data_IF_941775704764
#
_entry.id   IF_941775704764
#
_cell.length_a   1.000
_cell.length_b   1.000
_cell.length_c   1.000
_cell.angle_alpha   90.00
_cell.angle_beta   90.00
_cell.angle_gamma   90.00
#
_symmetry.space_group_name_H-M   'P 1'
#
loop_
_entity.id
_entity.type
_entity.pdbx_description
1 polymer ?
#
# COMPACT_ATOMS: atom_id res chain seq x y z
N UNK A 1 1.88 -13.84 21.88
CA UNK A 1 2.35 -14.92 21.02
C UNK A 1 2.45 -14.27 19.66
N UNK A 2 1.45 -13.88 19.33
CA UNK A 2 0.55 -13.24 18.19
C UNK A 2 1.68 -12.03 17.38
N UNK A 3 2.71 -11.30 18.13
CA UNK A 3 3.92 -10.06 17.47
C UNK A 3 4.86 -10.64 17.14
N UNK A 4 5.48 -12.10 17.08
CA UNK A 4 6.78 -12.87 16.27
C UNK A 4 6.12 -12.91 15.21
N UNK A 5 5.31 -13.51 14.45
CA UNK A 5 5.20 -14.30 13.35
C UNK A 5 4.86 -12.94 12.44
N UNK A 6 4.50 -11.80 12.58
CA UNK A 6 4.28 -11.00 11.66
C UNK A 6 5.75 -9.60 11.86
N UNK A 7 6.82 -9.84 12.48
CA UNK A 7 8.29 -9.42 12.00
C UNK A 7 8.82 -9.91 11.39
N UNK A 8 8.60 -11.35 11.28
CA UNK A 8 9.36 -12.53 10.73
C UNK A 8 8.71 -12.12 9.20
N UNK A 9 7.46 -11.94 9.04
CA UNK A 9 7.53 -12.03 7.36
C UNK A 9 7.70 -10.72 6.66
N UNK A 10 7.44 -9.64 7.58
CA UNK A 10 8.01 -7.77 7.27
C UNK A 10 9.38 -8.28 6.98
N UNK A 11 10.07 -8.49 7.75
CA UNK A 11 11.66 -8.98 7.67
C UNK A 11 12.07 -9.73 6.28
N UNK A 12 11.48 -10.35 6.32
CA UNK A 12 11.66 -11.35 4.65
C UNK A 12 11.47 -10.50 3.38
N UNK A 13 9.95 -9.64 3.51
CA UNK A 13 9.61 -8.28 2.34
C UNK A 13 11.29 -7.55 2.91
N UNK A 14 11.33 -6.69 3.78
CA UNK A 14 12.36 -6.21 3.94
C UNK A 14 13.59 -6.37 3.56
N UNK A 15 14.07 -7.37 3.53
CA UNK A 15 15.44 -8.11 2.74
C UNK A 15 15.53 -8.52 1.14
N UNK A 16 14.49 -8.25 0.83
CA UNK A 16 14.24 -8.42 -0.75
C UNK A 16 14.36 -7.19 -1.16
N UNK A 17 13.43 -6.45 -0.64
CA UNK A 17 13.43 -4.65 -0.69
C UNK A 17 14.68 -3.89 -0.48
N UNK A 18 16.08 -4.88 0.10
CA UNK A 18 17.00 -4.45 0.79
C UNK A 18 18.51 -5.04 -0.75
N UNK A 19 17.83 -5.92 -1.17
CA UNK A 19 18.65 -6.27 -2.47
C UNK A 19 18.60 -5.52 -3.83
N UNK A 20 16.70 -4.81 -3.61
CA UNK A 20 16.67 -3.73 -4.99
C UNK A 20 17.02 -2.97 -4.55
N UNK A 21 17.03 -2.05 -3.62
CA UNK A 21 17.05 -0.57 -3.52
C UNK A 21 18.42 -0.89 -2.83
N UNK A 22 19.22 -0.72 -3.80
CA UNK A 22 20.97 -0.07 -3.62
C UNK A 22 21.05 1.19 -2.77
N UNK A 23 22.03 0.72 -1.73
CA UNK A 23 22.72 1.97 -0.78
C UNK A 23 22.22 2.34 0.19
N UNK A 24 22.48 3.28 0.64
CA UNK A 24 21.69 4.27 1.97
C UNK A 24 20.50 3.77 2.99
N UNK A 25 19.73 3.20 1.82
CA UNK A 25 18.33 2.79 2.16
C UNK A 25 17.87 1.36 2.25
N UNK A 26 19.07 0.89 1.70
CA UNK A 26 19.39 -0.81 2.51
C UNK A 26 19.99 -0.66 3.53
N UNK A 27 20.72 -0.21 4.08
CA UNK A 27 21.55 0.36 5.26
C UNK A 27 20.18 0.71 6.42
N UNK A 28 19.73 1.86 6.17
CA UNK A 28 18.69 1.87 7.28
C UNK A 28 17.59 1.20 7.38
N UNK A 29 17.12 0.60 6.54
CA UNK A 29 16.35 -0.72 6.31
C UNK A 29 16.84 -1.85 7.22
N UNK A 30 18.33 -2.53 6.44
CA UNK A 30 19.04 -3.03 8.27
C UNK A 30 19.06 -3.22 9.44
N UNK A 31 19.41 -1.82 9.84
CA UNK A 31 19.01 -1.21 11.22
C UNK A 31 17.93 -1.40 11.90
N UNK A 32 16.84 -0.96 11.30
CA UNK A 32 15.37 -1.14 12.09
C UNK A 32 14.99 -2.90 11.85
N UNK A 33 16.04 -3.47 11.40
CA UNK A 33 15.94 -4.92 11.08
C UNK A 33 16.79 -5.87 11.93
N UNK A 34 17.53 -5.13 13.02
CA UNK A 34 17.94 -5.80 14.19
C UNK A 34 17.36 -5.81 15.30
N UNK A 35 16.44 -7.09 15.75
CA UNK A 35 16.27 -7.06 16.90
C UNK A 35 17.23 -7.44 18.37
N UNK A 36 17.34 -6.93 19.41
CA UNK A 36 18.14 -7.07 20.43
C UNK A 36 18.84 -8.57 20.85
N UNK A 37 17.66 -9.49 20.11
CA UNK A 37 18.05 -10.87 20.30
C UNK A 37 19.46 -11.49 19.13
N UNK A 38 19.79 -10.74 17.95
CA UNK A 38 20.31 -10.76 17.32
C UNK A 38 22.09 -9.89 17.49
N UNK A 39 22.13 -9.02 18.25
CA UNK A 39 23.31 -9.33 18.85
C UNK A 39 24.11 -10.52 19.84
N UNK A 40 24.19 -12.04 19.04
CA UNK A 40 24.66 -13.22 19.79
C UNK A 40 26.40 -12.70 19.06
N UNK A 41 27.15 -11.90 20.21
CA UNK A 41 28.75 -11.91 20.42
C UNK A 41 29.34 -12.76 19.64
N UNK A 42 29.45 -12.14 18.11
CA UNK A 42 30.99 -12.57 17.24
C UNK A 42 32.21 -12.21 18.40
N UNK A 43 32.70 -12.57 18.66
CA UNK A 43 34.15 -12.57 19.17
C UNK A 43 34.79 -12.41 17.67
N UNK A 44 35.08 -11.11 17.86
CA UNK A 44 35.98 -10.70 16.45
C UNK A 44 37.00 -10.18 17.82
N UNK A 45 38.16 -10.96 17.21
CA UNK A 45 39.53 -10.79 17.76
C UNK A 45 40.06 -9.45 17.13
N UNK A 46 40.11 -8.54 18.87
CA UNK A 46 40.65 -7.30 18.69
C UNK A 46 41.76 -6.82 18.26
N UNK A 47 42.14 -6.23 16.86
CA UNK A 47 43.22 -5.60 16.83
C UNK A 47 43.19 -4.56 17.32
N UNK A 48 44.30 -4.34 18.22
CA UNK A 48 44.96 -3.74 19.36
C UNK A 48 45.57 -2.26 18.01
N UNK A 49 44.40 -1.30 17.92
CA UNK A 49 44.81 -0.21 17.24
C UNK A 49 43.49 0.91 17.95
N UNK A 50 44.23 1.76 18.73
CA UNK A 50 43.20 2.79 19.04
C UNK A 50 42.77 3.81 17.82
N UNK A 51 41.88 3.58 16.96
CA UNK A 51 41.04 4.63 15.71
C UNK A 51 40.08 5.04 17.16
N UNK A 52 39.84 6.30 17.26
CA UNK A 52 38.65 6.85 17.68
C UNK A 52 37.71 6.92 17.22
N UNK A 53 36.60 5.93 17.20
CA UNK A 53 35.39 5.67 16.34
C UNK A 53 34.95 6.89 16.48
N UNK A 54 34.69 7.90 15.56
CA UNK A 54 34.60 9.36 15.18
C UNK A 54 32.69 9.14 15.63
N UNK A 55 32.16 9.44 16.47
CA UNK A 55 30.95 9.96 16.82
C UNK A 55 30.20 10.35 15.52
N UNK A 56 29.94 9.57 14.72
CA UNK A 56 28.99 10.07 12.94
C UNK A 56 27.83 11.21 14.01
N UNK A 57 27.64 12.43 13.50
CA UNK A 57 26.84 12.91 14.16
C UNK A 57 25.35 12.42 13.49
N UNK A 58 24.90 12.04 15.00
CA UNK A 58 23.59 11.58 14.59
C UNK A 58 22.26 12.47 13.92
N UNK A 59 21.91 12.33 13.31
CA UNK A 59 20.75 13.16 12.49
C UNK A 59 18.96 12.84 13.23
N UNK A 60 18.83 14.12 13.83
CA UNK A 60 17.57 14.37 14.71
C UNK A 60 16.71 14.09 13.70
N UNK A 61 15.71 12.96 14.47
CA UNK A 61 14.46 12.99 13.47
C UNK A 61 13.46 13.87 14.28
N UNK A 62 12.74 14.15 13.63
CA UNK A 62 11.35 15.45 13.82
C UNK A 62 10.01 15.02 13.27
N UNK A 63 9.11 14.01 13.71
CA UNK A 63 7.83 13.54 13.22
C UNK A 63 6.92 14.45 13.65
N UNK A 64 6.30 15.21 12.68
CA UNK A 64 5.19 16.34 13.51
C UNK A 64 3.83 16.44 12.40
N UNK A 65 2.80 17.43 12.72
CA UNK A 65 1.33 17.34 12.24
C UNK A 65 1.97 18.22 10.94
N UNK A 66 1.78 17.88 9.54
CA UNK A 66 1.82 19.09 8.61
C UNK A 66 0.32 19.51 8.40
N UNK A 67 0.35 20.83 7.97
CA UNK A 67 -0.79 21.84 7.86
C UNK A 67 -1.06 21.62 6.24
N UNK A 68 -2.14 21.06 5.80
CA UNK A 68 -2.78 21.45 4.50
C UNK A 68 -3.29 23.01 4.38
N UNK A 69 -2.94 22.93 2.76
CA UNK A 69 -3.28 24.60 2.22
C UNK A 69 -4.80 24.72 2.34
N UNK A 70 -5.24 25.83 2.36
CA UNK A 70 -7.29 26.46 2.90
C UNK A 70 -7.63 25.09 1.24
N UNK A 71 -7.08 25.22 0.15
CA UNK A 71 -7.80 24.16 -0.15
C UNK A 71 -8.13 22.92 -0.13
N UNK A 72 -6.87 22.23 0.23
CA UNK A 72 -6.69 20.38 0.47
C UNK A 72 -7.32 20.53 1.77
N UNK A 73 -7.29 21.49 2.68
CA UNK A 73 -7.92 21.13 4.55
C UNK A 73 -9.60 21.16 3.62
N UNK A 74 -10.41 21.76 2.81
CA UNK A 74 -11.83 21.84 2.55
C UNK A 74 -12.24 20.91 1.57
N UNK A 75 -11.09 20.16 1.01
CA UNK A 75 -11.29 19.24 0.31
C UNK A 75 -10.97 17.83 1.02
N UNK A 76 -10.57 18.03 2.15
CA UNK A 76 -10.27 16.74 3.49
C UNK A 76 -11.67 16.97 4.13
N UNK A 77 -12.11 18.01 4.49
CA UNK A 77 -13.26 18.24 5.35
C UNK A 77 -14.25 17.66 4.82
N UNK A 78 -14.16 17.56 3.34
CA UNK A 78 -15.48 16.93 2.54
C UNK A 78 -15.15 15.61 2.54
N UNK A 79 -14.05 15.18 2.39
CA UNK A 79 -13.20 13.42 2.74
C UNK A 79 -14.05 13.27 4.06
N UNK A 80 -13.62 13.97 4.70
CA UNK A 80 -13.62 13.50 6.32
C UNK A 80 -15.56 13.46 6.55
N UNK A 81 -16.77 14.42 5.98
CA UNK A 81 -17.88 14.34 6.19
C UNK A 81 -18.44 13.36 5.09
N UNK A 82 -17.69 13.10 4.04
CA UNK A 82 -18.24 11.65 3.46
C UNK A 82 -17.91 10.39 4.35
N UNK A 83 -16.64 10.46 4.89
CA UNK A 83 -16.65 9.02 5.36
C UNK A 83 -17.46 8.77 6.89
N UNK A 84 -18.15 9.91 7.16
CA UNK A 84 -18.86 9.80 8.36
C UNK A 84 -20.47 9.72 8.00
N UNK A 85 -21.03 9.78 6.79
CA UNK A 85 -21.64 9.57 6.18
C UNK A 85 -21.70 7.52 5.36
N UNK A 86 -20.58 7.46 5.31
CA UNK A 86 -20.22 5.89 4.78
C UNK A 86 -20.77 5.06 6.19
N UNK A 87 -19.83 5.43 6.93
CA UNK A 87 -20.35 4.99 8.15
C UNK A 87 -21.74 4.40 8.65
N UNK A 88 -22.18 5.00 8.61
CA UNK A 88 -24.24 5.21 8.74
C UNK A 88 -24.71 4.58 7.74
N UNK A 89 -24.72 5.04 6.31
CA UNK A 89 -25.55 4.59 5.03
C UNK A 89 -24.88 3.59 4.48
N UNK A 90 -23.74 3.61 4.35
CA UNK A 90 -23.11 2.90 3.10
C UNK A 90 -22.39 3.53 2.35
N UNK A 91 -22.24 2.88 1.17
CA UNK A 91 -22.05 3.80 -0.33
C UNK A 91 -22.86 4.68 -0.22
N UNK A 92 -24.96 4.59 -0.59
CA UNK A 92 -25.17 5.41 -0.14
C UNK A 92 -25.24 7.02 0.53
N UNK A 93 -24.61 6.74 1.33
CA UNK A 93 -24.08 8.29 2.00
C UNK A 93 -23.53 8.97 0.94
N UNK A 94 -23.08 8.62 0.91
CA UNK A 94 -21.87 9.26 -1.04
C UNK A 94 -22.34 9.95 -1.66
N UNK A 95 -23.86 9.61 -1.86
CA UNK A 95 -24.75 10.25 -2.92
C UNK A 95 -24.45 11.67 -2.87
N UNK A 96 -25.10 12.19 -2.01
CA UNK A 96 -24.60 13.89 -1.56
C UNK A 96 -23.57 14.70 -2.13
N UNK A 97 -22.12 13.86 -1.79
CA UNK A 97 -21.24 14.27 -1.95
C UNK A 97 -20.13 14.03 -3.09
N UNK A 98 -20.76 13.12 -3.87
CA UNK A 98 -19.89 12.53 -5.15
C UNK A 98 -20.18 14.08 -6.45
N UNK A 99 -20.98 15.27 -6.47
CA UNK A 99 -20.26 16.04 -7.21
C UNK A 99 -19.47 16.61 -6.53
N UNK A 100 -19.15 16.81 -5.43
CA UNK A 100 -18.30 17.82 -4.77
C UNK A 100 -16.93 16.84 -4.54
N UNK A 101 -16.54 15.90 -4.64
CA UNK A 101 -16.00 14.79 -4.92
C UNK A 101 -15.12 14.80 -6.10
N UNK A 102 -16.12 14.82 -7.13
CA UNK A 102 -15.36 14.54 -8.34
C UNK A 102 -14.91 16.42 -8.74
N UNK A 103 -15.48 17.59 -8.35
CA UNK A 103 -14.51 18.35 -8.44
C UNK A 103 -13.11 19.07 -7.58
N UNK A 104 -13.22 18.04 -6.38
CA UNK A 104 -11.77 18.40 -5.53
C UNK A 104 -11.16 17.57 -6.26
N UNK A 105 -11.40 16.24 -7.01
CA UNK A 105 -10.62 15.51 -7.52
C UNK A 105 -10.19 16.08 -9.24
N UNK A 106 -10.86 16.96 -9.64
CA UNK A 106 -10.91 17.95 -11.03
C UNK A 106 -9.81 18.88 -11.09
N UNK A 107 -10.20 19.52 -9.24
CA UNK A 107 -9.40 20.51 -9.11
C UNK A 107 -7.66 20.25 -8.63
N UNK A 108 -7.34 18.93 -7.92
CA UNK A 108 -6.17 18.23 -7.03
C UNK A 108 -5.01 18.67 -8.30
N UNK A 109 -3.78 18.98 -7.75
CA UNK A 109 -2.95 19.30 -8.41
C UNK A 109 -2.16 18.45 -9.17
N UNK A 110 -1.84 18.56 -10.34
CA UNK A 110 -0.84 17.16 -10.99
C UNK A 110 0.07 16.70 -11.12
N UNK A 111 0.43 17.19 -10.08
CA UNK A 111 2.03 16.23 -9.16
C UNK A 111 1.32 16.13 -7.74
N UNK A 112 0.94 15.23 -7.38
CA UNK A 112 0.51 15.28 -5.89
C UNK A 112 1.64 14.05 -4.93
N UNK A 113 2.46 13.60 -4.55
CA UNK A 113 3.23 12.65 -4.90
C UNK A 113 3.18 12.07 -2.96
N UNK A 114 3.58 11.22 -2.95
CA UNK A 114 3.26 10.96 -1.34
C UNK A 114 4.48 11.18 -0.45
N UNK A 115 5.37 11.49 -1.07
CA UNK A 115 6.65 11.97 -0.42
C UNK A 115 7.29 12.87 -1.05
N UNK A 116 7.21 14.61 -0.24
CA UNK A 116 7.38 15.78 -1.23
C UNK A 116 8.41 16.45 -0.09
N UNK A 117 10.04 17.03 -0.92
CA UNK A 117 10.71 17.86 -0.06
C UNK A 117 10.12 19.24 -0.34
N UNK A 118 10.45 19.90 1.36
CA UNK A 118 9.93 21.12 1.34
C UNK A 118 10.96 22.55 0.87
N UNK A 119 11.84 21.83 2.05
CA UNK A 119 13.18 22.43 2.36
C UNK A 119 14.12 21.59 2.30
N UNK A 120 15.44 22.32 3.06
CA UNK A 120 16.83 21.34 2.88
C UNK A 120 16.78 19.89 4.07
N UNK A 121 15.54 20.57 5.05
CA UNK A 121 15.58 19.58 6.28
C UNK A 121 14.20 19.11 6.50
N UNK A 122 13.23 19.49 5.86
CA UNK A 122 12.09 19.15 5.89
C UNK A 122 11.51 18.85 4.59
N UNK A 123 10.12 17.41 5.43
CA UNK A 123 10.19 16.58 4.26
C UNK A 123 8.14 16.49 4.56
N UNK A 124 7.56 16.36 3.18
CA UNK A 124 5.96 15.59 3.99
C UNK A 124 5.85 14.28 3.61
N UNK A 125 5.48 13.58 4.14
CA UNK A 125 5.04 12.45 4.21
C UNK A 125 3.66 12.50 4.31
N UNK A 126 2.42 12.28 2.98
CA UNK A 126 1.07 11.62 2.90
C UNK A 126 0.81 10.60 3.31
N UNK A 127 0.08 10.26 4.31
CA UNK A 127 -0.66 9.35 4.69
C UNK A 127 -1.31 9.28 5.76
N UNK A 128 -2.46 8.78 6.24
CA UNK A 128 -3.14 8.26 7.57
C UNK A 128 -2.32 7.52 8.44
N UNK A 129 -1.21 6.54 7.75
CA UNK A 129 -0.63 5.89 8.73
C UNK A 129 0.17 5.60 9.28
N UNK A 130 0.39 5.82 10.51
CA UNK A 130 1.80 6.42 11.09
C UNK A 130 2.53 5.44 11.06
N UNK A 131 2.71 4.08 10.62
CA UNK A 131 3.40 2.99 10.52
C UNK A 131 4.30 3.63 9.11
N UNK A 132 3.80 4.00 8.36
CA UNK A 132 4.37 4.38 6.92
C UNK A 132 5.07 5.40 7.20
N UNK A 133 4.32 6.39 8.38
CA UNK A 133 5.14 8.04 8.32
C UNK A 133 6.82 7.14 8.83
N UNK A 134 6.52 6.75 9.85
CA UNK A 134 7.73 5.99 10.83
C UNK A 134 8.62 5.84 10.02
N UNK A 135 7.67 4.74 9.03
CA UNK A 135 9.32 4.09 8.47
C UNK A 135 9.68 4.49 7.22
N UNK A 136 8.49 6.05 6.66
CA UNK A 136 9.36 6.64 5.55
C UNK A 136 10.61 7.37 6.24
N UNK A 137 10.10 8.30 7.36
CA UNK A 137 11.25 9.46 8.16
C UNK A 137 12.51 8.35 8.60
N UNK A 138 12.40 6.94 8.68
CA UNK A 138 13.47 6.58 9.10
C UNK A 138 14.37 6.37 7.97
N UNK A 139 13.72 5.78 6.51
CA UNK A 139 14.95 6.27 5.25
C UNK A 139 15.08 7.38 5.06
N UNK A 140 14.26 8.18 5.19
CA UNK A 140 15.01 9.89 4.93
C UNK A 140 15.91 10.40 5.81
N UNK A 141 15.91 9.61 7.27
CA UNK A 141 16.42 10.28 8.30
C UNK A 141 18.14 9.71 7.93
N UNK A 142 18.08 8.00 7.29
CA UNK A 142 19.39 7.54 7.36
C UNK A 142 20.14 8.50 5.70
N UNK A 143 19.43 8.85 5.24
CA UNK A 143 20.10 9.24 3.48
C UNK A 143 20.06 10.65 4.09
N UNK A 144 19.85 11.56 5.00
CA UNK A 144 20.17 12.55 5.36
C UNK A 144 21.37 12.45 6.42
N UNK A 145 21.80 11.17 6.92
CA UNK A 145 23.06 11.54 7.31
C UNK A 145 24.20 10.90 6.69
N UNK A 146 24.04 10.56 5.76
CA UNK A 146 25.02 10.43 4.69
C UNK A 146 25.24 11.37 3.67
N UNK A 147 24.03 12.49 3.60
CA UNK A 147 24.42 13.75 3.66
C UNK A 147 25.09 14.63 4.53
N UNK A 148 25.20 14.37 5.80
CA UNK A 148 25.85 15.29 6.62
C UNK A 148 24.97 16.11 7.32
N UNK A 149 23.47 15.78 6.86
CA UNK A 149 22.38 16.47 7.76
C UNK A 149 22.53 16.72 9.09
N UNK A 150 21.90 17.79 10.18
CA UNK A 150 22.11 17.99 11.43
C UNK A 150 20.58 17.03 12.12
N UNK A 151 19.84 17.52 11.01
CA UNK A 151 18.19 17.32 11.32
C UNK A 151 17.59 16.79 10.36
N UNK A 152 16.40 16.32 10.40
CA UNK A 152 15.06 15.72 9.37
C UNK A 152 13.90 16.18 9.69
N UNK A 153 12.83 16.55 9.57
CA UNK A 153 11.53 17.14 9.95
C UNK A 153 11.04 16.09 8.98
N UNK A 154 9.82 15.72 9.47
CA UNK A 154 9.05 14.41 8.62
C UNK A 154 7.34 15.63 9.30
N UNK A 155 6.97 15.98 8.21
CA UNK A 155 5.56 16.33 8.33
C UNK A 155 4.18 15.22 8.21
N UNK A 156 3.76 14.80 8.84
CA UNK A 156 2.37 13.76 8.11
C UNK A 156 1.33 14.75 7.88
N UNK A 157 0.84 14.58 6.86
CA UNK A 157 -0.45 15.03 6.05
C UNK A 157 -0.85 13.61 5.28
N UNK A 158 -2.35 14.03 5.87
CA UNK A 158 -3.47 12.88 5.03
C UNK A 158 -3.17 12.92 3.65
N UNK A 159 -3.58 12.30 2.67
CA UNK A 159 -3.30 12.05 1.41
C UNK A 159 -4.59 12.24 0.98
N UNK A 160 -5.47 13.39 0.80
CA UNK A 160 -6.57 13.60 0.41
C UNK A 160 -6.85 13.47 -1.05
N UNK A 161 -5.83 13.40 -2.18
CA UNK A 161 -6.63 13.40 -3.46
C UNK A 161 -6.45 11.89 -4.14
N UNK A 162 -5.74 10.98 -2.83
CA UNK A 162 -5.51 9.49 -3.19
C UNK A 162 -6.71 9.13 -2.34
N UNK A 163 -7.35 9.84 -1.50
CA UNK A 163 -8.84 9.21 -0.31
C UNK A 163 -9.96 9.46 -1.73
N UNK A 164 -9.78 10.76 -2.42
CA UNK A 164 -10.92 11.03 -3.09
C UNK A 164 -11.05 10.19 -4.06
N UNK A 165 -9.66 9.60 -4.70
CA UNK A 165 -10.20 8.63 -5.87
C UNK A 165 -10.23 7.55 -5.49
N UNK A 166 -9.77 7.19 -4.41
CA UNK A 166 -10.53 6.13 -4.13
C UNK A 166 -12.01 5.70 -3.19
N UNK A 167 -12.33 7.02 -2.98
CA UNK A 167 -13.49 7.17 -2.26
C UNK A 167 -14.72 6.67 -3.84
N UNK A 168 -14.62 7.72 -4.78
CA UNK A 168 -14.93 7.75 -6.21
C UNK A 168 -14.80 6.51 -6.99
N UNK A 169 -13.69 6.00 -7.00
CA UNK A 169 -13.63 4.50 -7.47
C UNK A 169 -13.99 3.53 -6.70
N UNK A 170 -14.22 3.35 -5.46
CA UNK A 170 -15.05 2.39 -4.81
C UNK A 170 -16.53 2.57 -4.90
N UNK A 171 -16.98 3.50 -4.95
CA UNK A 171 -18.57 3.82 -4.92
C UNK A 171 -19.15 3.64 -6.21
N UNK A 172 -17.90 3.73 -7.80
CA UNK A 172 -18.44 3.67 -9.01
C UNK A 172 -18.24 1.68 -8.88
N UNK A 173 -17.35 1.46 -8.15
CA UNK A 173 -17.41 -0.40 -8.40
C UNK A 173 -18.48 -1.13 -7.54
N UNK A 174 -19.34 0.01 -6.12
CA UNK A 174 -20.60 -0.78 -5.79
C UNK A 174 -21.18 -0.29 -6.75
N UNK A 175 -21.47 0.06 -7.51
CA UNK A 175 -23.07 0.79 -8.35
C UNK A 175 -22.05 0.02 -9.83
N UNK A 176 -21.43 -1.26 -9.54
CA UNK A 176 -21.22 -1.64 -11.31
C UNK A 176 -21.18 -0.96 -12.29
N UNK A 177 -20.84 0.74 -11.87
CA UNK A 177 -20.08 2.08 -12.83
C UNK A 177 -18.74 1.56 -13.20
N UNK A 178 -18.49 0.32 -13.73
CA UNK A 178 -16.50 -0.31 -13.82
C UNK A 178 -15.82 0.60 -14.31
N UNK A 179 -15.97 0.87 -15.35
CA UNK A 179 -15.23 1.94 -16.95
C UNK A 179 -15.48 3.21 -16.01
N UNK A 180 -16.30 3.85 -15.05
CA UNK A 180 -15.87 4.83 -13.99
C UNK A 180 -15.12 4.63 -13.09
N UNK A 181 -15.05 3.79 -12.63
CA UNK A 181 -14.26 3.25 -11.27
C UNK A 181 -12.82 3.41 -12.05
N UNK A 182 -12.59 2.93 -13.05
CA UNK A 182 -11.12 2.93 -13.67
C UNK A 182 -11.18 4.07 -14.23
N UNK A 183 -11.40 5.03 -14.30
CA UNK A 183 -11.33 5.97 -15.29
C UNK A 183 -10.91 7.27 -13.75
N UNK A 184 -11.60 7.19 -13.05
CA UNK A 184 -11.59 7.83 -11.68
C UNK A 184 -10.18 7.11 -10.93
N UNK A 185 -9.68 6.19 -10.81
CA UNK A 185 -8.93 5.26 -10.36
C UNK A 185 -7.27 5.72 -11.25
N UNK A 186 -7.57 6.00 -12.41
CA UNK A 186 -6.68 6.25 -13.41
C UNK A 186 -6.13 7.41 -12.95
N UNK A 187 -7.11 8.52 -12.73
CA UNK A 187 -6.78 9.96 -12.21
C UNK A 187 -5.89 9.98 -11.00
N UNK A 188 -6.41 9.47 -10.13
CA UNK A 188 -5.65 8.80 -8.62
C UNK A 188 -4.31 8.74 -9.34
N UNK A 189 -4.42 7.42 -9.52
CA UNK A 189 -3.06 6.99 -10.37
C UNK A 189 -1.83 7.70 -10.91
N UNK A 190 -2.42 8.56 -11.75
CA UNK A 190 -1.73 9.47 -12.74
C UNK A 190 -1.00 11.00 -11.73
N UNK A 191 -1.47 10.60 -10.36
CA UNK A 191 -0.79 11.92 -9.47
C UNK A 191 -0.18 11.02 -8.54
N UNK A 192 -0.25 10.06 -8.41
CA UNK A 192 0.65 8.56 -7.71
C UNK A 192 0.60 7.52 -8.18
N UNK A 193 1.75 7.38 -9.34
CA UNK A 193 1.40 5.53 -9.58
C UNK A 193 2.00 4.98 -9.36
N UNK A 194 2.69 5.34 -7.62
CA UNK A 194 3.07 3.88 -6.87
C UNK A 194 2.00 3.40 -5.36
N UNK A 195 0.74 4.29 -6.01
CA UNK A 195 -0.34 4.12 -4.78
C UNK A 195 -0.61 2.40 -4.62
N UNK A 196 -0.50 1.94 -4.21
CA UNK A 196 -0.80 0.33 -3.79
C UNK A 196 -2.04 0.45 -4.02
N UNK A 197 -2.77 1.20 -2.66
CA UNK A 197 -4.01 1.02 -2.58
C UNK A 197 -5.23 1.06 -3.92
N UNK A 198 -5.02 2.23 -4.40
CA UNK A 198 -5.58 2.79 -5.86
C UNK A 198 -5.01 1.78 -6.73
N UNK A 199 -4.27 1.08 -6.86
CA UNK A 199 -3.53 0.12 -8.34
C UNK A 199 -4.29 -1.24 -7.44
N UNK A 200 -4.33 -1.89 -6.85
CA UNK A 200 -4.98 -2.69 -5.89
C UNK A 200 -6.70 -2.58 -6.50
N UNK A 201 -7.34 -0.95 -5.93
CA UNK A 201 -8.95 -1.02 -6.21
C UNK A 201 -9.41 -1.14 -8.09
N UNK A 202 -8.02 -0.85 -8.72
CA UNK A 202 -8.56 -0.46 -10.12
C UNK A 202 -8.24 -1.82 -10.32
N UNK A 203 -7.69 -2.48 -10.41
CA UNK A 203 -6.89 -4.21 -10.37
C UNK A 203 -8.25 -5.23 -10.13
N UNK A 204 -9.36 -4.26 -8.73
CA UNK A 204 -10.77 -5.07 -8.67
C UNK A 204 -11.66 -5.03 -10.03
N UNK A 205 -11.85 -3.21 -10.06
CA UNK A 205 -12.84 -3.44 -11.13
C UNK A 205 -12.55 -3.62 -12.61
N UNK A 206 -11.40 -4.01 -13.42
CA UNK A 206 -10.82 -4.64 -13.92
C UNK A 206 -11.38 -6.49 -14.02
N UNK A 207 -11.26 -6.44 -13.16
CA UNK A 207 -11.53 -7.95 -12.80
C UNK A 207 -13.04 -8.21 -12.55
N UNK A 208 -13.42 -7.37 -12.25
CA UNK A 208 -15.25 -7.42 -12.31
C UNK A 208 -15.84 -6.72 -13.47
N UNK A 209 -14.89 -5.92 -14.60
CA UNK A 209 -15.32 -5.61 -15.60
C UNK A 209 -15.39 -7.14 -16.71
N UNK A 210 -14.51 -8.30 -16.62
CA UNK A 210 -13.22 -9.56 -16.90
C UNK A 210 -12.61 -8.47 -18.32
N UNK A 211 -12.27 -7.74 -17.66
CA UNK A 211 -10.74 -7.24 -18.08
C UNK A 211 -9.84 -7.74 -17.33
N UNK A 212 -9.70 -9.20 -17.57
CA UNK A 212 -8.79 -10.04 -16.74
C UNK A 212 -6.81 -9.55 -17.23
N UNK A 213 -6.49 -9.39 -18.75
CA UNK A 213 -5.22 -9.44 -19.00
C UNK A 213 -4.86 -7.96 -18.67
N UNK A 214 -5.83 -6.58 -18.87
CA UNK A 214 -5.32 -6.02 -18.09
C UNK A 214 -5.04 -5.59 -16.76
N UNK A 215 -6.01 -6.39 -15.94
CA UNK A 215 -5.56 -6.39 -14.35
C UNK A 215 -4.03 -7.34 -14.14
N UNK A 216 -3.75 -8.24 -14.60
CA UNK A 216 -2.82 -8.77 -14.47
C UNK A 216 -1.63 -7.76 -15.04
N UNK A 217 -1.53 -7.34 -16.52
CA UNK A 217 -0.67 -6.20 -16.83
C UNK A 217 -0.48 -5.50 -15.52
N UNK A 218 -1.21 -4.79 -15.16
CA UNK A 218 -1.20 -3.67 -13.95
C UNK A 218 -0.67 -4.13 -12.70
N UNK A 219 -0.84 -5.15 -12.30
CA UNK A 219 -0.48 -6.31 -11.10
C UNK A 219 1.08 -6.48 -11.44
N UNK A 220 1.58 -6.75 -12.53
CA UNK A 220 2.45 -7.59 -13.00
C UNK A 220 3.83 -6.17 -12.92
N UNK A 221 3.22 -4.83 -13.59
CA UNK A 221 4.44 -3.86 -13.99
C UNK A 221 4.25 -2.78 -12.43
N UNK A 222 3.62 -2.90 -11.36
CA UNK A 222 3.57 -2.89 -10.22
C UNK A 222 4.22 -3.77 -9.52
N UNK A 223 4.23 -4.84 -9.21
CA UNK A 223 4.99 -5.68 -8.70
C UNK A 223 6.97 -5.63 -9.35
N UNK A 224 6.82 -5.24 -10.54
CA UNK A 224 8.32 -5.13 -11.32
C UNK A 224 8.48 -3.56 -10.72
N UNK A 225 8.03 -2.80 -9.98
CA UNK A 225 8.54 -1.53 -9.44
C UNK A 225 9.46 -1.91 -8.21
N UNK A 226 10.63 -0.71 -8.11
CA UNK A 226 10.95 -0.32 -7.16
C UNK A 226 10.89 0.25 -5.63
N UNK A 227 9.37 0.68 -6.32
CA UNK A 227 8.31 1.78 -5.02
C UNK A 227 8.50 0.62 -3.58
N UNK A 228 9.25 1.13 -2.60
CA UNK A 228 8.97 -0.02 -1.55
C UNK A 228 7.72 0.34 -1.23
N UNK A 229 6.73 1.44 -1.46
CA UNK A 229 5.59 1.13 -1.17
C UNK A 229 5.15 -0.12 -1.67
N UNK A 230 4.98 -0.43 -3.09
CA UNK A 230 4.69 -1.23 -3.46
C UNK A 230 5.56 -2.61 -3.23
N UNK A 231 6.52 -2.59 -2.49
CA UNK A 231 7.27 -3.73 -2.38
C UNK A 231 7.39 -4.21 -0.55
N UNK A 232 6.45 -3.68 -0.04
CA UNK A 232 5.70 -3.31 1.85
C UNK A 232 4.53 -3.88 1.65
N UNK A 233 3.78 -3.91 0.39
CA UNK A 233 2.84 -4.49 0.32
C UNK A 233 2.12 -5.07 -0.93
N UNK A 234 3.05 -5.70 -1.47
CA UNK A 234 3.47 -6.55 -2.48
C UNK A 234 2.58 -7.87 -2.52
N UNK A 235 1.93 -8.39 -1.23
CA UNK A 235 1.29 -9.00 -1.29
C UNK A 235 -0.57 -9.27 -1.47
N UNK A 236 -0.81 -7.96 -1.65
CA UNK A 236 -2.10 -7.80 -2.37
C UNK A 236 -1.76 -7.84 -3.34
N UNK A 237 -1.09 -6.89 -4.25
CA UNK A 237 -0.57 -7.17 -5.59
C UNK A 237 -0.07 -8.45 -6.59
N UNK A 238 0.19 -9.51 -5.15
CA UNK A 238 0.37 -10.74 -5.88
C UNK A 238 -1.06 -11.82 -5.62
N UNK A 239 -2.08 -11.10 -4.77
CA UNK A 239 -3.54 -11.87 -5.01
C UNK A 239 -4.17 -11.68 -5.76
N UNK A 240 -4.15 -9.99 -6.49
CA UNK A 240 -5.15 -9.26 -7.62
C UNK A 240 -4.27 -10.09 -8.56
N UNK A 241 -3.12 -10.50 -8.95
CA UNK A 241 -2.43 -11.05 -9.93
C UNK A 241 -2.82 -12.59 -10.41
N UNK A 242 -3.15 -13.28 -8.50
CA UNK A 242 -3.80 -14.28 -8.86
C UNK A 242 -4.84 -14.90 -9.23
N UNK A 243 -5.53 -13.83 -8.91
CA UNK A 243 -6.99 -13.44 -9.51
C UNK A 243 -6.98 -13.61 -10.70
N UNK A 244 -6.38 -12.55 -11.61
CA UNK A 244 -6.80 -12.74 -12.71
C UNK A 244 -6.37 -13.73 -13.74
N UNK A 245 -5.25 -14.28 -13.06
CA UNK A 245 -4.86 -15.55 -13.75
C UNK A 245 -5.21 -16.88 -13.84
N UNK A 246 -6.75 -16.75 -12.77
CA UNK A 246 -7.56 -17.56 -11.97
C UNK A 246 -8.67 -17.86 -13.75
N UNK A 247 -8.71 -16.22 -13.25
CA UNK A 247 -9.84 -16.13 -14.63
C UNK A 247 -9.02 -16.15 -16.21
N UNK A 248 -8.34 -16.16 -16.13
CA UNK A 248 -7.85 -16.31 -17.55
C UNK A 248 -7.15 -17.91 -17.80
N UNK A 249 -7.68 -18.81 -17.16
CA UNK A 249 -7.45 -20.33 -17.23
C UNK A 249 -5.96 -20.62 -16.70
N UNK A 250 -5.23 -19.74 -16.31
CA UNK A 250 -3.33 -20.26 -16.02
C UNK A 250 -3.18 -20.61 -14.60
N UNK A 251 -4.06 -21.76 -14.12
CA UNK A 251 -3.69 -22.28 -13.07
C UNK A 251 -2.54 -22.25 -12.35
N UNK A 252 -1.42 -22.76 -13.05
CA UNK A 252 -0.49 -22.72 -12.95
C UNK A 252 0.72 -21.86 -11.90
N UNK A 253 0.29 -20.66 -12.88
CA UNK A 253 1.34 -19.17 -12.73
C UNK A 253 0.37 -18.68 -11.70
N UNK A 254 -1.45 -18.93 -11.40
CA UNK A 254 -2.04 -17.86 -10.25
C UNK A 254 -1.37 -18.57 -9.27
N UNK A 255 -0.90 -20.10 -8.47
CA UNK A 255 -0.72 -20.66 -7.50
C UNK A 255 0.63 -20.47 -7.41
N UNK A 256 1.61 -19.89 -8.22
CA UNK A 256 2.78 -19.46 -7.79
C UNK A 256 2.42 -17.63 -7.21
N UNK A 257 1.67 -16.75 -7.82
CA UNK A 257 1.41 -15.82 -7.25
C UNK A 257 0.61 -16.05 -6.09
N UNK A 258 -0.13 -17.12 -5.60
CA UNK A 258 -0.97 -16.82 -4.25
C UNK A 258 0.44 -17.33 -3.00
N UNK A 259 1.20 -18.24 -3.75
CA UNK A 259 2.41 -18.80 -3.28
C UNK A 259 3.52 -17.67 -2.33
N UNK A 260 3.44 -16.67 -3.31
CA UNK A 260 4.34 -15.21 -3.71
C UNK A 260 3.43 -14.27 -2.10
N UNK A 261 2.16 -14.43 -2.42
CA UNK A 261 1.52 -13.54 -1.22
C UNK A 261 1.58 -14.37 0.48
N UNK A 262 1.46 -15.82 0.10
CA UNK A 262 1.94 -16.54 1.23
C UNK A 262 3.09 -16.30 2.43
N UNK A 263 4.17 -16.21 0.71
CA UNK A 263 5.57 -15.61 1.77
C UNK A 263 5.90 -14.47 2.68
N UNK A 264 5.00 -13.30 1.92
CA UNK A 264 4.66 -12.21 2.48
C UNK A 264 3.38 -11.90 3.36
N UNK A 265 2.69 -13.05 3.85
CA UNK A 265 1.95 -13.13 4.83
C UNK A 265 1.38 -14.58 4.88
N UNK A 266 2.39 -15.37 5.52
CA UNK A 266 1.47 -16.75 5.79
C UNK A 266 0.02 -17.15 6.43
N UNK A 267 -0.52 -16.29 7.08
CA UNK A 267 -1.73 -16.44 7.22
C UNK A 267 -2.73 -15.66 6.66
N UNK A 268 -2.30 -15.16 5.44
CA UNK A 268 -3.77 -14.38 4.53
C UNK A 268 -4.28 -15.77 3.88
N UNK A 269 -5.45 -15.80 4.76
CA UNK A 269 -6.84 -16.53 4.58
C UNK A 269 -7.21 -16.21 3.00
N UNK A 270 -7.02 -15.10 2.18
CA UNK A 270 -7.63 -15.04 0.99
C UNK A 270 -6.71 -15.62 0.36
N UNK A 271 -5.58 -15.68 0.01
CA UNK A 271 -4.61 -16.62 -0.26
C UNK A 271 -4.44 -18.15 -0.35
N UNK A 272 -4.88 -18.59 1.00
CA UNK A 272 -5.33 -20.10 1.50
C UNK A 272 -6.44 -20.52 0.75
N UNK A 273 -7.81 -19.76 0.68
CA UNK A 273 -8.60 -19.72 0.16
C UNK A 273 -8.46 -20.37 -1.18
N UNK A 274 -8.17 -18.92 -2.50
CA UNK A 274 -7.59 -19.91 -3.56
C UNK A 274 -6.64 -20.12 -4.36
N UNK A 275 -5.82 -20.93 -3.37
CA UNK A 275 -5.13 -22.39 -3.54
C UNK A 275 -6.06 -23.47 -3.31
N UNK A 276 -6.35 -23.79 -2.16
CA UNK A 276 -7.55 -24.79 -2.24
C UNK A 276 -8.82 -25.01 -3.23
N UNK A 277 -8.95 -23.46 -4.08
CA UNK A 277 -9.91 -23.14 -5.08
C UNK A 277 -9.32 -24.06 -6.41
N UNK A 278 -8.01 -23.31 -6.33
CA UNK A 278 -7.26 -23.91 -7.76
C UNK A 278 -7.50 -25.67 -7.58
N UNK A 279 -6.93 -25.76 -6.11
CA UNK A 279 -6.50 -27.25 -6.14
C UNK A 279 -8.06 -28.48 -6.14
N UNK A 280 -9.26 -27.88 -6.38
CA UNK A 280 -10.42 -27.97 -6.64
C UNK A 280 -10.67 -28.19 -8.27
N UNK A 281 -10.15 -26.78 -8.90
CA UNK A 281 -10.14 -27.13 -10.08
C UNK A 281 -9.93 -28.04 -11.25
N UNK A 282 -8.27 -28.45 -10.48
CA UNK A 282 -7.32 -29.20 -11.03
C UNK A 282 -7.64 -30.56 -10.62
N UNK A 283 -8.84 -30.89 -9.72
CA UNK A 283 -9.39 -31.62 -8.98
C UNK A 283 -10.86 -32.35 -9.96
N UNK A 284 -11.20 -31.48 -11.36
CA UNK A 284 -12.03 -31.72 -11.64
C UNK A 284 -13.47 -30.64 -11.30
N UNK A 285 -13.34 -30.55 -10.24
CA UNK A 285 -14.45 -29.57 -9.62
C UNK A 285 -15.04 -28.53 -10.36
N UNK A 286 -16.37 -27.84 -10.53
CA UNK A 286 -16.97 -27.02 -11.60
C UNK A 286 -16.58 -25.93 -11.13
N UNK A 287 -15.82 -24.69 -11.71
CA UNK A 287 -15.84 -23.44 -11.80
C UNK A 287 -17.19 -23.06 -10.75
N UNK A 288 -16.46 -21.95 -9.60
CA UNK A 288 -17.75 -21.44 -8.75
C UNK A 288 -17.55 -20.07 -9.42
N UNK A 289 -18.65 -19.25 -9.43
CA UNK A 289 -18.52 -17.97 -9.90
C UNK A 289 -17.58 -17.30 -9.38
N UNK A 290 -16.73 -15.96 -9.93
CA UNK A 290 -15.61 -15.69 -9.44
C UNK A 290 -16.22 -14.91 -8.00
N UNK A 291 -15.52 -15.59 -6.43
CA UNK A 291 -15.73 -14.06 -5.53
C UNK A 291 -15.02 -13.11 -5.63
N UNK A 292 -15.09 -12.44 -6.98
CA UNK A 292 -14.74 -10.82 -6.91
C UNK A 292 -15.11 -10.07 -5.33
N UNK A 293 -14.53 -9.53 -4.41
CA UNK A 293 -15.25 -8.75 -3.78
C UNK A 293 -15.71 -7.77 -3.77
N UNK A 294 -17.54 -8.23 -4.34
CA UNK A 294 -18.25 -7.22 -4.93
C UNK A 294 -18.33 -6.56 -3.51
N UNK A 295 -18.61 -5.41 -3.35
CA UNK A 295 -19.22 -4.76 -1.82
C UNK A 295 -20.48 -5.23 -1.90
N UNK A 296 -20.61 -5.53 -0.48
CA UNK A 296 -22.14 -6.04 0.59
C UNK A 296 -23.03 -6.16 -0.48
N UNK A 297 -23.58 -6.89 -1.17
CA UNK A 297 -24.66 -7.22 -0.93
C UNK A 297 -25.66 -7.35 0.18
N UNK A 298 -25.89 -5.84 0.56
CA UNK A 298 -26.78 -5.83 1.89
C UNK A 298 -27.37 -6.29 2.42
N UNK A 299 -26.49 -7.02 3.44
CA UNK A 299 -27.49 -7.84 4.46
C UNK A 299 -28.92 -7.53 4.70
N UNK A 300 -29.77 -8.34 3.50
CA UNK A 300 -31.11 -8.57 3.80
C UNK A 300 -31.25 -9.12 5.22
N UNK A 301 -31.83 -8.67 6.30
CA UNK A 301 -32.45 -9.54 6.97
C UNK A 301 -33.27 -10.46 6.47
N UNK A 302 -32.64 -11.81 6.68
CA UNK A 302 -34.05 -12.80 6.41
C UNK A 302 -35.32 -12.10 7.18
N UNK A 303 -36.08 -12.01 6.18
CA UNK A 303 -37.67 -12.10 6.51
C UNK A 303 -38.47 -13.73 7.22
N UNK A 304 -38.01 -13.45 8.53
CA UNK A 304 -38.27 -14.57 9.63
C UNK A 304 -40.01 -14.45 9.03
N UNK A 305 -40.40 -16.22 8.95
CA UNK A 305 -42.15 -16.22 8.21
C UNK A 305 -42.64 -16.60 9.69
#
# INVERSE_FOLDING_TARGET
>A
MYWRDSYVSKAAIMKTATARIGGAAALAMALVLSTPSDVRAQQVSTPQGSSKMEERPTVTLNIVSGDLSGQEKRDFDLVERAMRDIQTRGYAGLDRHLPALRRALARAPAIYPYVEKRNADEWIVRTQEIGETVLTATMLQAAAQEDGASSVTVRQQPNVYQLVALMLGSEAVERRRLDEAIAVLDQGLARQPDDWVLIKEKASALQAAGRNEEALKLASEALASDSIRILLNAGALHRSRGFSLIELQRLPEARAAYDEALKLDPEDRSAKAQLAYIDGLEAGQAPTAPVVMTPSAAAGKPANP
#
